data_IF_518041383018
#
_entry.id   IF_518041383018
#
_cell.length_a   1.000
_cell.length_b   1.000
_cell.length_c   1.000
_cell.angle_alpha   90.00
_cell.angle_beta   90.00
_cell.angle_gamma   90.00
#
_symmetry.space_group_name_H-M   'P 1'
#
loop_
_entity.id
_entity.type
_entity.pdbx_description
1 polymer ?
#
# COMPACT_ATOMS: atom_id res chain seq x y z
N UNK A 1 -63.68 51.96 10.60
CA UNK A 1 -62.90 50.47 10.78
C UNK A 1 -61.34 50.92 11.12
N UNK A 2 -61.13 50.55 11.98
CA UNK A 2 -59.48 51.07 12.24
C UNK A 2 -58.72 49.79 11.59
N UNK A 3 -57.42 50.14 10.29
CA UNK A 3 -56.76 49.57 10.04
C UNK A 3 -55.06 49.07 10.87
N UNK A 4 -55.10 47.41 11.07
CA UNK A 4 -54.24 47.04 12.01
C UNK A 4 -52.93 47.46 11.38
N UNK A 5 -51.98 47.88 11.89
CA UNK A 5 -50.86 47.88 11.34
C UNK A 5 -50.00 46.99 11.53
N UNK A 6 -49.07 46.49 10.04
CA UNK A 6 -48.60 45.33 10.69
C UNK A 6 -47.00 45.69 11.58
N UNK A 7 -46.37 45.04 12.55
CA UNK A 7 -45.25 45.03 12.91
C UNK A 7 -43.90 44.83 12.08
N UNK A 8 -43.14 46.01 12.03
CA UNK A 8 -41.76 45.53 11.02
C UNK A 8 -40.99 44.93 11.78
N UNK A 9 -40.95 43.69 10.78
CA UNK A 9 -39.85 42.31 11.14
C UNK A 9 -38.23 43.51 11.78
N UNK A 10 -37.92 42.69 12.36
CA UNK A 10 -36.43 43.17 13.15
C UNK A 10 -35.40 42.44 12.05
N UNK A 11 -34.93 43.06 11.83
CA UNK A 11 -34.09 42.20 10.60
C UNK A 11 -32.63 41.84 11.89
N UNK A 12 -32.46 40.66 12.10
CA UNK A 12 -31.80 39.81 12.40
C UNK A 12 -30.51 40.25 12.46
N UNK A 13 -29.24 40.35 12.99
CA UNK A 13 -27.71 40.61 12.89
C UNK A 13 -27.36 39.83 11.81
N UNK A 14 -26.47 40.36 10.73
CA UNK A 14 -25.69 39.84 9.85
C UNK A 14 -25.15 38.56 9.98
N UNK A 15 -24.84 37.19 9.85
CA UNK A 15 -24.28 36.37 10.25
C UNK A 15 -23.02 36.37 9.29
N UNK A 16 -22.34 36.30 10.13
CA UNK A 16 -20.71 36.65 10.11
C UNK A 16 -20.50 35.61 8.54
N UNK A 17 -19.98 36.25 7.73
CA UNK A 17 -19.20 35.50 6.84
C UNK A 17 -18.03 34.77 7.22
N UNK A 18 -18.68 33.26 6.80
CA UNK A 18 -17.96 31.84 7.49
C UNK A 18 -16.29 32.14 7.11
N UNK A 19 -15.54 31.98 8.13
CA UNK A 19 -14.30 32.11 8.22
C UNK A 19 -13.70 31.71 7.05
N UNK A 20 -12.53 31.81 6.46
CA UNK A 20 -12.08 30.54 5.67
C UNK A 20 -11.49 29.27 6.28
N UNK A 21 -10.79 29.60 7.27
CA UNK A 21 -10.32 28.63 8.00
C UNK A 21 -11.36 27.63 8.64
N UNK A 22 -12.88 27.83 8.63
CA UNK A 22 -13.80 26.88 8.58
C UNK A 22 -13.83 26.20 7.30
N UNK A 23 -13.37 26.49 6.29
CA UNK A 23 -13.67 25.89 5.22
C UNK A 23 -12.50 24.76 4.90
N UNK A 24 -11.20 25.43 5.10
CA UNK A 24 -10.18 24.68 4.87
C UNK A 24 -10.33 23.20 5.97
N UNK A 25 -10.09 23.48 7.21
CA UNK A 25 -10.51 22.61 8.24
C UNK A 25 -11.51 21.22 8.06
N UNK A 26 -12.63 21.59 7.29
CA UNK A 26 -13.20 20.60 6.92
C UNK A 26 -13.40 19.76 5.55
N UNK A 27 -12.19 20.59 4.88
CA UNK A 27 -11.99 19.87 3.34
C UNK A 27 -10.78 19.04 4.26
N UNK A 28 -9.83 19.22 4.61
CA UNK A 28 -8.82 18.73 5.41
C UNK A 28 -9.46 17.42 6.53
N UNK A 29 -10.53 17.18 6.68
CA UNK A 29 -10.92 16.48 7.77
C UNK A 29 -11.74 15.34 6.85
N UNK A 30 -12.33 15.68 5.97
CA UNK A 30 -12.97 14.77 4.95
C UNK A 30 -12.44 14.03 4.22
N UNK A 31 -10.94 14.72 3.32
CA UNK A 31 -9.48 13.48 2.98
C UNK A 31 -9.12 13.00 3.80
N UNK A 32 -8.86 12.97 5.27
CA UNK A 32 -8.60 12.00 6.04
C UNK A 32 -9.22 10.95 6.50
N UNK A 33 -10.83 11.33 6.56
CA UNK A 33 -11.69 10.62 6.72
C UNK A 33 -12.04 9.49 5.63
N UNK A 34 -12.48 10.03 4.36
CA UNK A 34 -11.90 9.10 3.24
C UNK A 34 -10.91 8.45 3.02
N UNK A 35 -9.44 8.44 3.17
CA UNK A 35 -8.31 7.89 3.31
C UNK A 35 -8.41 6.48 4.46
N UNK A 36 -8.82 7.13 5.50
CA UNK A 36 -9.15 6.05 6.87
C UNK A 36 -10.35 5.30 6.83
N UNK A 37 -11.09 5.44 5.94
CA UNK A 37 -12.30 4.47 5.60
C UNK A 37 -11.80 3.54 3.97
N UNK A 38 -11.26 3.65 3.02
CA UNK A 38 -10.79 2.98 2.06
C UNK A 38 -9.53 2.17 2.63
N UNK A 39 -8.45 2.35 3.16
CA UNK A 39 -7.60 1.40 4.45
C UNK A 39 -8.60 0.57 4.96
N UNK A 40 -9.62 1.09 5.66
CA UNK A 40 -10.41 0.06 6.69
C UNK A 40 -11.30 -0.82 6.14
N UNK A 41 -11.93 -0.64 4.79
CA UNK A 41 -12.50 -1.80 3.96
C UNK A 41 -11.26 -2.65 3.70
N UNK A 42 -9.86 -2.38 2.93
CA UNK A 42 -8.88 -3.21 2.45
C UNK A 42 -8.47 -4.29 3.50
N UNK A 43 -8.52 -3.97 4.70
CA UNK A 43 -8.12 -4.83 5.65
C UNK A 43 -9.04 -5.53 6.31
N UNK A 44 -10.28 -5.25 5.69
CA UNK A 44 -11.65 -6.79 6.09
C UNK A 44 -11.79 -6.92 4.92
N UNK A 45 -11.98 -6.77 3.59
CA UNK A 45 -12.12 -7.32 2.11
C UNK A 45 -11.76 -8.85 2.50
N UNK A 46 -12.40 -9.90 1.82
CA UNK A 46 -11.74 -11.12 1.82
C UNK A 46 -10.90 -11.08 0.94
N UNK A 47 -10.01 -12.14 0.82
CA UNK A 47 -8.75 -11.59 -0.26
C UNK A 47 -8.88 -12.03 -1.46
N UNK A 48 -10.06 -12.82 -1.92
CA UNK A 48 -10.77 -12.69 -3.29
C UNK A 48 -10.82 -11.28 -4.07
N UNK A 49 -11.41 -10.62 -3.19
CA UNK A 49 -11.62 -9.35 -3.49
C UNK A 49 -10.32 -8.13 -3.89
N UNK A 50 -9.76 -8.60 -2.80
CA UNK A 50 -7.69 -8.05 -2.70
C UNK A 50 -7.24 -8.47 -4.30
N UNK A 51 -7.00 -10.10 -4.60
CA UNK A 51 -6.77 -10.32 -6.19
C UNK A 51 -7.91 -10.03 -7.28
N UNK A 52 -8.74 -9.46 -7.18
CA UNK A 52 -9.79 -8.60 -8.52
C UNK A 52 -9.17 -7.87 -8.40
N UNK A 53 -8.90 -6.77 -7.54
CA UNK A 53 -8.05 -5.32 -7.46
C UNK A 53 -6.39 -5.00 -8.10
N UNK A 54 -5.72 -6.21 -7.45
CA UNK A 54 -4.33 -6.33 -7.93
C UNK A 54 -4.37 -6.58 -9.25
N UNK A 55 -5.45 -7.48 -9.53
CA UNK A 55 -5.34 -7.60 -11.74
C UNK A 55 -5.98 -6.67 -11.86
N UNK A 56 -6.97 -6.16 -11.68
CA UNK A 56 -7.34 -5.06 -12.43
C UNK A 56 -6.31 -3.80 -12.41
N UNK A 57 -5.54 -3.78 -11.34
CA UNK A 57 -4.36 -2.47 -11.37
C UNK A 57 -3.23 -3.11 -12.85
N UNK A 58 -3.26 -4.32 -12.00
CA UNK A 58 -1.77 -5.04 -13.13
C UNK A 58 -1.73 -5.27 -14.36
N UNK A 59 -3.33 -5.98 -14.71
CA UNK A 59 -3.58 -5.98 -15.91
C UNK A 59 -3.19 -5.08 -17.03
N UNK A 60 -3.29 -3.21 -17.25
CA UNK A 60 -3.18 -2.47 -18.15
C UNK A 60 -1.72 -2.49 -18.53
N UNK A 61 -0.86 -2.83 -17.27
CA UNK A 61 0.82 -2.77 -16.96
C UNK A 61 1.28 -3.76 -18.08
N UNK A 62 0.75 -5.08 -18.01
CA UNK A 62 0.93 -6.37 -18.62
C UNK A 62 0.52 -6.18 -20.17
N UNK A 63 -0.71 -6.12 -20.24
CA UNK A 63 -1.49 -5.82 -21.88
C UNK A 63 0.00 -4.64 -22.36
N UNK A 64 -0.21 -3.89 -21.96
CA UNK A 64 0.66 -2.18 -22.20
C UNK A 64 2.39 -2.86 -22.72
N UNK A 65 3.10 -4.13 -21.82
CA UNK A 65 3.95 -4.60 -22.50
C UNK A 65 4.18 -5.55 -23.45
N UNK A 66 3.04 -6.25 -22.94
CA UNK A 66 3.10 -7.13 -24.47
C UNK A 66 2.81 -6.61 -26.25
N UNK A 67 1.98 -5.10 -25.68
CA UNK A 67 1.71 -4.82 -26.91
C UNK A 67 3.07 -3.68 -27.51
N UNK A 68 3.83 -3.42 -26.66
CA UNK A 68 5.39 -2.70 -26.99
C UNK A 68 6.33 -3.88 -27.26
N UNK A 69 6.44 -5.26 -26.45
CA UNK A 69 7.68 -6.07 -26.64
C UNK A 69 7.42 -7.05 -28.21
N UNK A 70 6.40 -6.95 -29.14
CA UNK A 70 6.52 -7.81 -30.21
C UNK A 70 5.33 -7.35 -30.96
N UNK A 71 6.01 -7.91 -32.20
CA UNK A 71 5.10 -6.77 -33.78
C UNK A 71 4.03 -7.81 -33.84
N UNK A 72 3.27 -8.35 -32.64
CA UNK A 72 1.68 -8.90 -32.65
C UNK A 72 0.87 -7.83 -32.67
N UNK A 73 -0.04 -8.33 -32.75
CA UNK A 73 -1.17 -7.40 -33.28
C UNK A 73 -2.15 -7.09 -31.95
N UNK A 74 -2.75 -6.03 -31.51
CA UNK A 74 -3.19 -5.14 -30.66
C UNK A 74 -3.68 -6.71 -30.00
N UNK A 75 -4.71 -7.45 -31.10
CA UNK A 75 -5.51 -8.57 -29.90
C UNK A 75 -5.32 -9.72 -29.13
N UNK A 76 -3.73 -9.79 -30.00
CA UNK A 76 -2.83 -10.73 -29.38
C UNK A 76 -2.71 -10.21 -28.07
N UNK A 77 -1.90 -8.80 -27.93
CA UNK A 77 -1.31 -8.47 -26.53
C UNK A 77 -2.12 -8.43 -25.73
N UNK A 78 -3.52 -8.17 -25.94
CA UNK A 78 -4.22 -8.00 -24.95
C UNK A 78 -5.33 -9.22 -24.49
N UNK A 79 -5.32 -10.24 -25.35
CA UNK A 79 -5.23 -11.61 -24.37
C UNK A 79 -4.48 -12.13 -23.83
N UNK A 80 -3.27 -12.12 -24.48
CA UNK A 80 -2.05 -12.61 -23.61
C UNK A 80 -1.35 -11.81 -22.00
N UNK A 81 -1.76 -10.29 -22.51
CA UNK A 81 -2.10 -9.84 -21.13
C UNK A 81 -2.77 -9.76 -19.77
N UNK A 82 -4.27 -9.72 -20.40
CA UNK A 82 -5.26 -10.16 -19.75
C UNK A 82 -5.10 -11.69 -18.91
N UNK A 83 -4.66 -12.68 -19.80
CA UNK A 83 -4.71 -14.21 -19.47
C UNK A 83 -3.25 -14.29 -18.36
N UNK A 84 -2.12 -13.64 -18.61
CA UNK A 84 -1.48 -13.33 -17.89
C UNK A 84 -1.23 -12.87 -16.43
N UNK A 85 -2.52 -11.46 -16.42
CA UNK A 85 -2.82 -10.77 -15.13
C UNK A 85 -3.96 -11.10 -14.60
N UNK A 86 -4.50 -12.31 -15.21
CA UNK A 86 -5.59 -13.55 -14.39
C UNK A 86 -5.00 -14.08 -13.59
N UNK A 87 -3.84 -14.59 -14.10
CA UNK A 87 -3.06 -15.86 -13.37
C UNK A 87 -2.08 -15.05 -11.90
N UNK A 88 -1.53 -14.06 -12.69
CA UNK A 88 -0.64 -13.43 -11.41
C UNK A 88 -1.41 -12.59 -10.72
N UNK A 89 -2.26 -12.17 -10.73
CA UNK A 89 -3.09 -10.81 -9.79
C UNK A 89 -3.29 -11.94 -8.91
N UNK A 90 -4.16 -13.15 -8.71
CA UNK A 90 -4.74 -13.76 -7.68
C UNK A 90 -3.43 -14.56 -6.75
N UNK A 91 -2.33 -14.63 -7.32
CA UNK A 91 -1.11 -15.02 -6.62
C UNK A 91 -0.73 -13.52 -5.79
N UNK A 92 -0.69 -12.58 -6.10
CA UNK A 92 0.17 -11.53 -5.86
C UNK A 92 -1.08 -10.66 -4.79
N UNK A 93 -2.13 -10.80 -5.17
CA UNK A 93 -3.49 -10.65 -3.92
C UNK A 93 -3.35 -11.74 -2.82
N UNK A 94 -3.20 -12.54 -2.96
CA UNK A 94 -2.97 -13.85 -1.55
C UNK A 94 -1.99 -13.50 -1.16
N UNK A 95 -0.91 -13.53 -1.93
CA UNK A 95 0.33 -12.77 -0.92
C UNK A 95 0.00 -11.50 -0.03
N UNK A 96 -0.52 -10.93 -0.98
CA UNK A 96 -0.60 -9.22 0.02
C UNK A 96 -1.44 -9.50 1.21
N UNK A 97 -2.33 -10.29 1.20
CA UNK A 97 -3.68 -10.10 2.25
C UNK A 97 -3.38 -10.90 3.44
N UNK A 98 -2.09 -12.32 3.00
CA UNK A 98 -1.54 -12.59 3.94
C UNK A 98 -0.46 -12.03 4.63
N UNK A 99 0.20 -10.84 3.76
CA UNK A 99 1.09 -10.26 4.88
C UNK A 99 0.38 -9.05 5.50
N UNK A 100 -0.94 -8.50 5.23
CA UNK A 100 -1.69 -7.56 5.63
C UNK A 100 -2.13 -8.63 7.16
N UNK A 101 -2.92 -9.58 7.07
CA UNK A 101 -3.53 -10.25 8.31
C UNK A 101 -1.91 -10.53 9.35
N UNK A 102 -1.21 -10.82 9.04
CA UNK A 102 0.05 -11.19 9.68
C UNK A 102 0.60 -10.37 9.90
N UNK A 103 0.38 -8.88 9.64
CA UNK A 103 0.80 -7.56 9.90
C UNK A 103 -0.17 -7.36 10.96
N UNK A 104 -1.06 -7.60 11.37
CA UNK A 104 -2.69 -7.59 12.11
C UNK A 104 -2.61 -8.46 12.79
N UNK A 105 -2.06 -9.66 12.98
CA UNK A 105 -2.19 -10.72 13.78
C UNK A 105 -0.93 -10.31 14.66
N UNK A 106 0.33 -9.61 14.43
CA UNK A 106 1.34 -9.48 15.54
C UNK A 106 1.25 -8.08 15.84
N UNK A 107 -0.25 -7.65 16.04
CA UNK A 107 -0.24 -5.82 16.52
C UNK A 107 -1.05 -5.83 18.10
N UNK A 108 -1.59 -7.14 17.99
CA UNK A 108 -1.85 -7.61 19.68
C UNK A 108 -3.49 -6.90 19.80
N UNK A 109 -3.83 -7.22 21.19
CA UNK A 109 -5.43 -6.37 21.24
C UNK A 109 -5.17 -4.84 21.69
N UNK A 110 -4.47 -3.75 20.99
CA UNK A 110 -4.40 -2.38 21.10
C UNK A 110 -5.43 -1.75 20.64
N UNK A 111 -6.23 -1.01 21.15
CA UNK A 111 -7.27 -0.17 20.24
C UNK A 111 -6.81 0.64 18.64
N UNK A 112 -7.37 0.33 18.00
CA UNK A 112 -7.39 0.89 16.36
C UNK A 112 -6.64 2.10 16.35
N UNK A 113 -6.85 3.35 17.03
CA UNK A 113 -6.02 4.52 17.43
C UNK A 113 -4.97 4.41 17.30
N UNK A 114 -4.22 3.72 18.41
CA UNK A 114 -2.66 3.40 18.95
C UNK A 114 -2.05 2.50 17.74
N UNK A 115 -2.57 1.37 17.23
CA UNK A 115 -2.18 0.88 16.04
C UNK A 115 -2.12 1.19 15.07
N UNK A 116 -2.48 2.75 14.55
CA UNK A 116 -1.98 3.70 13.59
C UNK A 116 -0.88 4.23 14.06
N UNK A 117 -0.86 4.81 15.11
CA UNK A 117 0.35 5.57 15.50
C UNK A 117 1.87 4.43 15.90
N UNK A 118 1.51 3.23 16.68
CA UNK A 118 2.65 2.23 16.33
C UNK A 118 2.97 1.48 15.29
N UNK A 119 2.18 1.49 14.28
CA UNK A 119 2.29 0.98 12.62
C UNK A 119 3.77 2.31 12.24
N UNK A 120 2.74 3.53 12.30
CA UNK A 120 3.26 4.13 11.60
C UNK A 120 4.92 4.77 12.22
N UNK A 121 5.20 4.39 13.91
CA UNK A 121 6.14 4.31 14.50
C UNK A 121 7.24 3.18 13.90
N UNK A 122 6.71 2.30 13.91
CA UNK A 122 7.38 1.09 13.16
C UNK A 122 7.96 1.33 11.32
N UNK A 123 7.10 2.07 11.08
CA UNK A 123 8.10 2.01 9.59
C UNK A 123 8.77 3.28 9.37
N UNK A 124 7.94 4.17 9.65
CA UNK A 124 8.55 5.42 9.01
C UNK A 124 8.20 6.70 9.85
N UNK A 125 7.83 7.11 11.22
CA UNK A 125 7.58 7.92 12.11
C UNK A 125 8.47 8.16 12.89
N UNK A 126 8.31 9.68 13.69
CA UNK A 126 8.86 9.78 14.95
C UNK A 126 9.07 8.77 15.55
N UNK A 127 10.21 8.67 16.63
CA UNK A 127 10.35 8.17 17.64
C UNK A 127 9.12 7.89 18.82
N UNK A 128 8.50 7.26 19.40
CA UNK A 128 7.58 7.99 20.19
C UNK A 128 8.40 7.96 21.47
N UNK A 129 7.52 9.17 22.43
CA UNK A 129 7.90 9.33 23.88
C UNK A 129 8.02 8.72 24.97
N UNK A 130 6.64 7.95 24.75
CA UNK A 130 6.47 7.32 25.60
C UNK A 130 6.97 5.66 25.14
N UNK A 131 7.41 5.46 26.24
CA UNK A 131 8.41 4.23 26.55
C UNK A 131 7.13 3.02 26.14
N UNK A 132 5.93 2.62 26.58
CA UNK A 132 4.98 1.75 26.30
C UNK A 132 4.86 1.49 24.20
N UNK A 133 4.54 2.87 23.99
CA UNK A 133 4.12 2.76 22.50
C UNK A 133 5.49 2.57 21.48
N UNK A 134 6.99 2.65 22.24
CA UNK A 134 8.06 2.34 21.92
C UNK A 134 8.03 1.04 21.47
N UNK A 135 8.01 0.46 22.99
CA UNK A 135 7.60 -1.16 22.92
C UNK A 135 7.09 -1.88 22.04
N UNK A 136 5.85 -1.06 22.39
CA UNK A 136 4.83 -1.79 20.97
C UNK A 136 5.36 -1.74 19.45
N UNK A 137 5.56 -0.36 19.14
CA UNK A 137 6.38 -0.43 18.05
C UNK A 137 7.41 -1.46 17.51
N UNK A 138 8.58 -1.53 18.41
CA UNK A 138 9.57 -2.49 18.21
C UNK A 138 9.15 -3.82 17.82
N UNK A 139 8.52 -4.34 18.67
CA UNK A 139 8.14 -5.44 18.92
C UNK A 139 7.17 -5.78 17.19
N UNK A 140 6.36 -4.94 16.71
CA UNK A 140 6.19 -5.09 15.73
C UNK A 140 7.13 -4.95 14.66
N UNK A 141 7.62 -4.01 14.83
CA UNK A 141 9.73 -4.12 13.53
C UNK A 141 10.04 -5.75 13.77
N UNK A 142 10.64 -5.93 14.62
CA UNK A 142 11.13 -7.23 15.26
C UNK A 142 10.26 -8.26 14.74
N UNK A 143 8.86 -8.50 15.07
CA UNK A 143 8.03 -9.76 14.06
C UNK A 143 8.00 -9.25 12.74
N UNK A 144 8.15 -8.19 11.93
CA UNK A 144 8.21 -8.45 10.29
C UNK A 144 9.67 -8.54 9.99
N UNK A 145 10.80 -8.18 10.61
CA UNK A 145 11.71 -8.98 10.31
C UNK A 145 12.03 -10.84 10.38
N UNK A 146 10.99 -11.40 11.69
CA UNK A 146 10.91 -12.60 12.05
C UNK A 146 10.38 -13.30 10.48
N UNK A 147 9.08 -12.59 9.78
CA UNK A 147 8.72 -13.00 8.52
C UNK A 147 9.52 -12.85 7.87
N UNK A 148 9.78 -11.70 7.43
CA UNK A 148 10.90 -11.31 6.18
C UNK A 148 12.06 -12.56 6.18
N UNK A 149 12.36 -12.88 7.29
CA UNK A 149 13.60 -13.83 7.44
C UNK A 149 13.35 -15.18 6.96
N UNK A 150 12.23 -15.75 7.21
CA UNK A 150 11.67 -16.88 6.91
C UNK A 150 11.01 -16.90 5.60
N UNK A 151 10.52 -15.80 4.97
CA UNK A 151 9.66 -16.09 3.63
C UNK A 151 11.22 -15.58 2.21
N UNK A 152 12.20 -15.08 2.91
CA UNK A 152 13.55 -14.46 2.12
C UNK A 152 14.06 -15.54 0.83
N UNK A 153 14.25 -16.70 1.97
CA UNK A 153 15.17 -17.52 0.96
C UNK A 153 14.40 -18.29 -0.42
N UNK A 154 12.94 -18.37 -0.08
CA UNK A 154 12.72 -19.30 -1.38
C UNK A 154 12.01 -17.67 -2.07
N UNK A 155 11.83 -16.74 -2.00
CA UNK A 155 11.55 -15.13 -2.74
C UNK A 155 12.42 -15.05 -3.28
N UNK A 156 13.58 -15.54 -2.85
CA UNK A 156 15.03 -14.41 -3.03
C UNK A 156 15.98 -15.97 -4.06
N UNK A 157 15.25 -17.23 -4.13
CA UNK A 157 15.96 -18.19 -5.25
C UNK A 157 14.92 -18.27 -5.98
N UNK A 158 13.49 -18.01 -5.90
CA UNK A 158 12.94 -17.72 -7.09
C UNK A 158 13.10 -16.63 -8.15
N UNK A 159 13.39 -15.92 -7.19
CA UNK A 159 13.26 -14.41 -8.05
C UNK A 159 14.81 -14.43 -9.04
N UNK A 160 15.54 -15.32 -8.48
CA UNK A 160 16.96 -15.52 -8.98
C UNK A 160 16.61 -16.29 -10.03
N UNK A 161 16.50 -17.55 -9.78
CA UNK A 161 15.78 -17.76 -10.94
C UNK A 161 15.17 -17.52 -12.17
N UNK A 162 14.30 -16.70 -12.23
CA UNK A 162 13.48 -15.67 -13.01
C UNK A 162 14.26 -15.03 -13.80
N UNK A 163 15.44 -14.16 -12.61
CA UNK A 163 15.96 -13.28 -13.77
C UNK A 163 17.17 -14.18 -14.30
N UNK A 164 17.89 -15.46 -13.84
CA UNK A 164 19.01 -15.94 -14.85
C UNK A 164 17.73 -16.85 -16.24
N UNK A 165 16.55 -17.47 -16.12
CA UNK A 165 16.00 -17.59 -17.25
C UNK A 165 15.37 -16.82 -17.89
N UNK A 166 15.12 -15.51 -17.37
CA UNK A 166 14.96 -13.97 -18.50
C UNK A 166 16.38 -13.67 -18.84
N UNK A 167 17.83 -13.73 -18.30
CA UNK A 167 18.64 -13.80 -18.74
C UNK A 167 19.31 -14.89 -19.82
N UNK A 168 19.31 -15.65 -19.93
CA UNK A 168 18.87 -16.85 -20.82
C UNK A 168 18.09 -16.89 -22.27
N UNK A 169 17.22 -16.31 -21.93
CA UNK A 169 15.90 -16.01 -22.74
C UNK A 169 16.57 -14.94 -23.90
N UNK A 170 16.95 -13.59 -22.94
CA UNK A 170 17.68 -12.46 -23.33
C UNK A 170 18.56 -12.97 -24.48
N UNK A 171 19.73 -13.97 -24.19
CA UNK A 171 21.05 -14.44 -24.98
C UNK A 171 20.30 -15.13 -26.14
N UNK A 172 18.99 -15.85 -26.11
CA UNK A 172 18.99 -17.00 -26.45
C UNK A 172 18.03 -16.94 -27.85
N UNK A 173 17.34 -15.91 -27.41
CA UNK A 173 15.88 -15.80 -28.43
C UNK A 173 15.66 -14.26 -28.62
N UNK A 174 15.67 -12.76 -27.77
CA UNK A 174 15.28 -11.69 -28.40
C UNK A 174 16.11 -10.66 -27.16
N UNK A 175 16.86 -9.71 -27.60
CA UNK A 175 17.21 -8.34 -26.99
C UNK A 175 16.00 -7.70 -25.62
N UNK A 176 15.05 -7.99 -26.32
CA UNK A 176 13.49 -7.71 -25.15
C UNK A 176 13.99 -8.55 -24.12
N UNK A 177 14.12 -9.32 -23.77
CA UNK A 177 14.11 -9.96 -22.35
C UNK A 177 15.18 -9.40 -21.32
N UNK A 178 15.97 -8.59 -21.98
CA UNK A 178 16.67 -7.38 -20.87
C UNK A 178 15.93 -6.71 -20.37
N UNK A 179 14.65 -6.41 -20.24
CA UNK A 179 14.16 -5.46 -19.78
C UNK A 179 12.96 -6.56 -18.57
N UNK A 180 12.81 -7.37 -18.76
CA UNK A 180 12.23 -8.62 -17.65
C UNK A 180 13.01 -9.00 -16.51
N UNK A 181 14.56 -9.09 -17.37
CA UNK A 181 15.52 -9.58 -16.82
C UNK A 181 16.00 -8.28 -15.89
N UNK A 182 15.79 -6.84 -16.22
CA UNK A 182 16.06 -5.26 -15.80
C UNK A 182 14.77 -5.40 -14.44
N UNK A 183 13.75 -6.13 -14.31
CA UNK A 183 12.31 -5.52 -13.56
C UNK A 183 12.71 -6.84 -12.45
N UNK A 184 13.27 -7.65 -13.04
CA UNK A 184 13.09 -9.04 -11.67
C UNK A 184 14.83 -8.62 -11.17
N UNK A 185 15.80 -8.04 -11.08
CA UNK A 185 17.13 -7.51 -11.05
C UNK A 185 16.62 -6.43 -9.67
N UNK A 186 15.97 -5.42 -10.37
CA UNK A 186 15.20 -4.45 -9.59
C UNK A 186 14.21 -5.13 -8.54
N UNK A 187 13.51 -5.90 -8.62
CA UNK A 187 12.88 -6.46 -7.14
C UNK A 187 13.05 -7.07 -6.83
N UNK A 188 14.68 -7.94 -6.72
CA UNK A 188 15.37 -8.38 -6.15
C UNK A 188 16.23 -7.59 -5.23
N UNK A 189 16.67 -6.26 -5.79
CA UNK A 189 17.62 -5.12 -5.22
C UNK A 189 16.53 -5.02 -4.18
N UNK A 190 15.25 -4.46 -4.70
CA UNK A 190 14.15 -3.77 -3.65
C UNK A 190 14.18 -5.14 -2.48
N UNK A 191 14.06 -6.32 -2.57
CA UNK A 191 14.21 -7.23 -1.48
C UNK A 191 14.72 -7.06 -0.57
N UNK A 192 16.01 -6.80 -1.21
CA UNK A 192 17.56 -6.61 -0.34
C UNK A 192 17.58 -5.02 0.41
N UNK A 193 16.98 -4.52 0.17
CA UNK A 193 16.92 -2.76 0.73
C UNK A 193 15.56 -3.08 1.82
N UNK A 194 14.45 -3.30 1.64
CA UNK A 194 13.25 -3.39 2.69
C UNK A 194 14.36 -3.55 4.36
N UNK A 195 15.08 -5.33 4.20
CA UNK A 195 14.93 -5.22 5.63
C UNK A 195 15.91 -4.72 6.06
N UNK A 196 17.04 -4.24 5.52
CA UNK A 196 18.48 -3.21 5.76
C UNK A 196 17.65 -1.83 6.27
N UNK A 197 16.29 -1.01 5.81
CA UNK A 197 15.45 -0.02 6.44
C UNK A 197 14.73 -0.34 7.81
N UNK A 198 14.33 -1.89 7.75
CA UNK A 198 13.74 -2.33 9.03
C UNK A 198 14.70 -2.26 10.43
N UNK A 199 15.70 -2.78 9.92
CA UNK A 199 17.11 -3.54 11.15
C UNK A 199 17.43 -2.01 11.48
N UNK A 200 17.93 -0.88 10.86
CA UNK A 200 18.25 0.40 10.98
C UNK A 200 16.73 1.05 12.61
N UNK A 201 15.81 0.69 12.00
CA UNK A 201 14.44 1.27 12.40
C UNK A 201 14.39 0.82 13.46
N UNK A 202 14.72 -0.83 13.77
CA UNK A 202 14.83 -1.52 14.89
C UNK A 202 15.62 -1.32 16.15
N UNK A 203 17.11 -0.84 15.57
CA UNK A 203 18.06 -0.22 16.11
C UNK A 203 17.95 1.51 16.39
N UNK A 204 16.95 2.02 16.39
CA UNK A 204 16.93 3.45 16.48
C UNK A 204 15.60 3.31 17.43
N UNK A 205 14.94 2.48 17.49
CA UNK A 205 13.60 2.21 18.35
C UNK A 205 14.56 1.57 19.54
N UNK A 206 15.30 0.68 19.65
CA UNK A 206 16.14 0.38 20.92
C UNK A 206 16.95 1.07 21.44
N UNK A 207 17.68 2.13 20.59
CA UNK A 207 18.68 2.85 21.04
C UNK A 207 18.15 4.21 22.24
N UNK A 208 17.09 4.37 21.64
CA UNK A 208 16.42 5.61 22.53
C UNK A 208 16.28 5.73 24.08
N UNK A 209 16.90 4.69 24.55
CA UNK A 209 16.79 4.94 25.91
C UNK A 209 17.81 5.42 26.75
#
# INVERSE_FOLDING_TARGET
MPVQGAAPRSEGPAEPAPSADRVTTRVLSRATSQAAGVNAWMLRAPGWKLACVMTAVIAPFVVLAFALIGDRSWPAAVLMGLGTAVICGPVLGFLTANQLQDSMAAGGPLPDDDLAVVERAARRGPVPEDDATREAALRVAEDRLLVLRGTRTPARVAGGVLLLGAVLLAVTQSPWWWLAAAFWAALLVAGFAAPARLQRRAELLRGGR
#
